data_IF_197430300295
#
_entry.id   IF_197430300295
#
_cell.length_a   1.000
_cell.length_b   1.000
_cell.length_c   1.000
_cell.angle_alpha   90.00
_cell.angle_beta   90.00
_cell.angle_gamma   90.00
#
_symmetry.space_group_name_H-M   'P 1'
#
loop_
_entity.id
_entity.type
_entity.pdbx_description
1 polymer ?
#
# COMPACT_ATOMS: atom_id res chain seq x y z
N UNK A 1 39.40 52.71 34.93
CA UNK A 1 38.76 52.31 33.93
C UNK A 1 38.07 51.29 33.33
N UNK A 2 36.82 50.84 33.42
CA UNK A 2 36.24 49.76 33.00
C UNK A 2 35.90 50.21 31.47
N UNK A 3 36.46 49.18 30.54
CA UNK A 3 36.65 49.30 29.19
C UNK A 3 35.23 48.74 29.18
N UNK A 4 34.19 49.14 28.87
CA UNK A 4 33.17 48.79 27.90
C UNK A 4 33.09 48.24 27.01
N UNK A 5 33.65 46.78 26.40
CA UNK A 5 32.94 46.52 25.18
C UNK A 5 31.82 46.63 24.72
N UNK A 6 31.58 47.41 23.82
CA UNK A 6 30.66 48.05 23.52
C UNK A 6 30.31 46.81 22.37
N UNK A 7 29.26 45.65 22.56
CA UNK A 7 28.95 44.35 21.98
C UNK A 7 27.99 44.86 20.93
N UNK A 8 28.21 45.45 20.02
CA UNK A 8 27.05 46.32 18.79
C UNK A 8 25.79 45.31 18.31
N UNK A 9 25.89 43.98 18.72
CA UNK A 9 24.44 43.37 18.65
C UNK A 9 23.64 43.41 19.61
N UNK A 10 23.85 43.49 21.12
CA UNK A 10 23.30 43.88 22.26
C UNK A 10 22.57 44.87 22.55
N UNK A 11 22.72 45.76 21.31
CA UNK A 11 22.18 47.19 21.32
C UNK A 11 20.72 47.40 20.35
N UNK A 12 20.81 46.40 19.67
CA UNK A 12 20.14 46.09 18.30
C UNK A 12 19.25 44.85 18.60
N UNK A 13 17.98 45.00 19.05
CA UNK A 13 17.18 43.41 19.22
C UNK A 13 17.30 42.84 17.68
N UNK A 14 17.66 43.04 16.63
CA UNK A 14 17.40 42.08 15.26
C UNK A 14 18.82 41.53 15.10
N UNK A 15 20.03 42.30 15.00
CA UNK A 15 21.11 41.90 15.49
C UNK A 15 21.82 41.19 16.60
N UNK A 16 20.68 41.11 17.61
CA UNK A 16 21.01 40.34 18.93
C UNK A 16 20.08 38.64 18.17
N UNK A 17 19.29 38.78 17.55
CA UNK A 17 18.27 38.05 17.34
C UNK A 17 19.31 36.84 16.23
N UNK A 18 19.98 37.77 15.23
CA UNK A 18 21.04 37.32 14.20
C UNK A 18 22.16 36.71 14.71
N UNK A 19 22.93 37.81 15.18
CA UNK A 19 23.76 36.73 16.29
C UNK A 19 23.80 35.63 16.94
N UNK A 20 22.64 35.52 17.67
CA UNK A 20 22.14 34.30 18.78
C UNK A 20 21.78 33.38 17.66
N UNK A 21 21.12 33.45 16.75
CA UNK A 21 20.62 32.23 15.95
C UNK A 21 21.81 31.70 15.02
N UNK A 22 22.72 32.63 14.71
CA UNK A 22 23.91 32.05 13.82
C UNK A 22 25.05 31.07 14.91
N UNK A 23 24.57 31.24 16.37
CA UNK A 23 25.59 30.42 17.28
C UNK A 23 24.55 29.48 17.71
N UNK A 24 23.43 29.93 18.05
CA UNK A 24 22.21 28.52 18.48
C UNK A 24 21.47 27.77 17.51
N UNK A 25 20.97 28.54 16.64
CA UNK A 25 20.05 27.99 15.45
C UNK A 25 21.52 26.62 14.81
N UNK A 26 20.73 25.71 15.08
CA UNK A 26 20.77 24.83 14.03
C UNK A 26 20.90 24.88 12.55
N UNK A 27 21.83 25.73 12.27
CA UNK A 27 21.65 25.99 10.76
C UNK A 27 21.63 24.70 9.74
N UNK A 28 21.94 23.40 10.21
CA UNK A 28 21.46 22.03 9.46
C UNK A 28 20.38 21.64 10.00
N UNK A 29 19.34 21.94 10.79
CA UNK A 29 17.79 21.64 11.02
C UNK A 29 17.31 21.47 10.04
N UNK A 30 17.22 22.49 8.65
CA UNK A 30 16.83 22.07 7.67
C UNK A 30 17.35 21.05 6.26
N UNK A 31 18.81 20.96 6.26
CA UNK A 31 19.06 19.41 5.81
C UNK A 31 18.77 18.34 6.55
N UNK A 32 19.28 17.65 8.20
CA UNK A 32 18.76 17.41 8.58
C UNK A 32 17.26 16.92 8.49
N UNK A 33 15.67 18.17 8.19
CA UNK A 33 14.53 17.49 7.73
C UNK A 33 14.61 17.36 6.29
N UNK A 34 15.13 17.95 5.37
CA UNK A 34 15.08 17.10 4.20
C UNK A 34 15.76 15.67 4.13
N UNK A 35 16.54 15.09 4.85
CA UNK A 35 17.38 14.18 4.85
C UNK A 35 15.93 12.98 5.25
N UNK A 36 15.55 12.88 6.72
CA UNK A 36 14.67 12.51 6.84
C UNK A 36 13.06 12.46 5.94
N UNK A 37 12.76 13.33 5.30
CA UNK A 37 11.57 13.36 4.56
C UNK A 37 12.25 12.55 3.20
N UNK A 38 13.26 12.70 2.75
CA UNK A 38 13.95 11.80 1.75
C UNK A 38 14.03 10.48 1.98
N UNK A 39 14.17 10.02 3.27
CA UNK A 39 14.37 8.83 3.73
C UNK A 39 12.63 8.24 3.73
N UNK A 40 11.40 8.97 4.09
CA UNK A 40 10.32 8.64 4.60
C UNK A 40 10.23 6.93 3.80
N UNK A 41 9.46 6.58 4.39
CA UNK A 41 8.67 5.47 4.21
C UNK A 41 7.87 4.43 5.03
N UNK A 42 6.54 4.33 4.33
CA UNK A 42 5.65 3.55 5.75
C UNK A 42 6.01 2.22 5.85
N UNK A 43 6.45 2.73 7.38
CA UNK A 43 7.03 0.80 8.07
C UNK A 43 5.60 0.55 8.78
N UNK A 44 4.99 1.14 9.20
CA UNK A 44 3.95 1.26 10.38
C UNK A 44 2.42 1.17 10.11
N UNK A 45 1.47 1.81 10.76
CA UNK A 45 0.01 2.50 10.14
C UNK A 45 0.10 3.63 9.18
N UNK A 46 -0.24 3.93 8.16
CA UNK A 46 -0.79 4.98 7.49
C UNK A 46 -0.86 6.05 8.47
N UNK A 47 -1.72 6.12 9.37
CA UNK A 47 -1.91 7.44 9.89
C UNK A 47 -0.61 7.99 10.56
N UNK A 48 0.45 7.24 11.20
CA UNK A 48 1.51 7.43 11.93
C UNK A 48 2.45 7.88 10.88
N UNK A 49 2.49 7.32 9.43
CA UNK A 49 3.25 7.94 8.31
C UNK A 49 2.56 9.06 7.90
N UNK A 50 1.74 9.46 7.87
CA UNK A 50 0.87 10.68 7.64
C UNK A 50 1.58 11.69 8.45
N UNK A 51 1.47 11.65 9.69
CA UNK A 51 1.76 12.35 11.08
C UNK A 51 3.50 13.07 10.43
N UNK A 52 3.59 11.67 10.23
CA UNK A 52 5.61 11.78 10.00
C UNK A 52 5.60 12.71 8.94
N UNK A 53 4.94 12.50 7.71
CA UNK A 53 5.40 13.02 6.74
C UNK A 53 4.75 14.32 6.90
N UNK A 54 3.33 14.77 6.78
CA UNK A 54 2.91 16.63 7.28
C UNK A 54 4.40 17.26 8.55
N UNK A 55 4.79 16.48 9.51
CA UNK A 55 5.71 17.06 10.76
C UNK A 55 6.67 18.11 9.60
N UNK A 56 7.21 17.71 8.42
CA UNK A 56 8.46 17.87 7.76
C UNK A 56 8.31 19.04 6.91
N UNK A 57 6.91 19.16 6.43
CA UNK A 57 5.78 20.36 5.56
C UNK A 57 6.44 21.82 6.12
N UNK A 58 6.07 22.19 7.29
CA UNK A 58 6.10 22.91 7.92
C UNK A 58 7.75 23.99 7.67
N UNK A 59 8.37 23.30 7.70
CA UNK A 59 9.70 23.59 7.38
C UNK A 59 10.00 23.61 5.57
N UNK A 60 9.53 22.86 4.93
CA UNK A 60 9.44 22.72 3.29
C UNK A 60 8.26 23.35 2.50
N UNK A 61 8.26 24.66 1.98
CA UNK A 61 6.96 25.28 1.29
C UNK A 61 6.63 24.52 0.31
N UNK A 62 6.44 22.77 -0.12
CA UNK A 62 6.72 22.63 -1.15
C UNK A 62 5.01 22.39 -2.05
N UNK A 63 4.85 21.94 -3.40
CA UNK A 63 3.71 22.22 -4.05
C UNK A 63 3.04 20.94 -3.62
N UNK A 64 1.96 20.68 -4.37
CA UNK A 64 1.16 19.56 -4.14
C UNK A 64 1.61 18.43 -4.75
N UNK A 65 2.39 18.60 -6.12
CA UNK A 65 2.55 18.02 -7.17
C UNK A 65 3.58 16.78 -6.74
N UNK A 66 4.52 17.44 -5.91
CA UNK A 66 6.05 17.15 -5.21
C UNK A 66 4.94 16.56 -3.99
N UNK A 67 4.69 16.39 -3.21
CA UNK A 67 4.02 16.15 -2.07
C UNK A 67 3.42 15.04 -1.86
N UNK A 68 2.20 14.71 -3.30
CA UNK A 68 1.53 13.81 -3.68
C UNK A 68 2.42 12.68 -4.38
N UNK A 69 3.59 12.73 -5.03
CA UNK A 69 4.24 11.76 -5.69
C UNK A 69 5.33 11.26 -4.95
N UNK A 70 5.93 12.33 -3.70
CA UNK A 70 6.95 11.56 -2.78
C UNK A 70 5.94 10.37 -1.65
N UNK A 71 5.18 11.30 -1.36
CA UNK A 71 4.09 10.65 -0.58
C UNK A 71 3.62 9.46 -0.57
N UNK A 72 2.96 9.03 -2.12
CA UNK A 72 2.87 7.75 -2.54
C UNK A 72 4.08 6.44 -3.04
N UNK A 73 5.26 7.70 -3.40
CA UNK A 73 6.13 6.33 -3.17
C UNK A 73 6.46 5.98 -2.21
N UNK A 74 6.16 6.65 -0.83
CA UNK A 74 6.62 6.30 0.65
C UNK A 74 5.68 5.14 0.86
N UNK A 75 4.60 5.02 0.12
CA UNK A 75 3.33 4.07 1.06
C UNK A 75 4.32 2.81 0.53
N UNK A 76 3.09 1.69 1.33
CA UNK A 76 3.40 0.31 0.93
C UNK A 76 2.78 -0.62 -0.20
N UNK A 77 3.32 -2.03 -0.87
CA UNK A 77 2.88 -1.74 -2.29
C UNK A 77 1.38 -1.84 -2.19
N UNK A 78 0.67 -2.71 -1.05
CA UNK A 78 -0.36 -2.87 -1.60
C UNK A 78 -1.65 -1.93 -1.31
N UNK A 79 -1.10 -0.91 -1.09
CA UNK A 79 -2.11 0.06 -0.79
C UNK A 79 -1.91 1.03 -2.39
N UNK A 80 -0.71 1.07 -2.49
CA UNK A 80 -0.41 1.61 -3.97
C UNK A 80 -0.83 0.48 -5.30
N UNK A 81 -0.95 -0.15 -5.17
CA UNK A 81 -1.51 -1.19 -6.10
C UNK A 81 -3.30 -1.20 -5.64
N UNK A 82 -4.00 -0.96 -4.36
CA UNK A 82 -5.26 -0.36 -4.22
C UNK A 82 -5.57 0.88 -5.08
N UNK A 83 -4.92 1.97 -4.66
CA UNK A 83 -4.91 2.93 -5.51
C UNK A 83 -4.89 3.21 -7.16
N UNK A 84 -4.10 2.48 -7.16
CA UNK A 84 -4.22 1.77 -9.35
C UNK A 84 -5.19 0.80 -9.68
N UNK A 85 -6.17 -0.07 -8.99
CA UNK A 85 -7.04 -0.68 -9.00
C UNK A 85 -8.34 0.12 -9.06
N UNK A 86 -8.00 0.96 -8.20
CA UNK A 86 -9.22 2.11 -7.38
C UNK A 86 -9.03 3.31 -8.65
N UNK A 87 -8.44 3.20 -9.78
CA UNK A 87 -7.97 4.40 -10.81
C UNK A 87 -7.94 5.54 -10.39
N UNK A 88 -7.56 5.71 -8.67
CA UNK A 88 -7.38 7.15 -8.22
C UNK A 88 -5.90 7.61 -8.57
N UNK A 89 -6.26 8.57 -9.67
CA UNK A 89 -5.17 9.21 -10.14
C UNK A 89 -4.58 10.41 -9.30
N UNK A 90 -3.46 10.00 -7.90
CA UNK A 90 -2.69 10.45 -7.32
C UNK A 90 -1.87 11.80 -7.59
N UNK A 91 -1.44 11.59 -9.14
CA UNK A 91 -0.59 13.14 -9.48
C UNK A 91 -1.68 14.45 -9.64
N UNK A 92 -2.86 14.43 -9.74
CA UNK A 92 -3.87 15.23 -10.13
C UNK A 92 -4.63 15.88 -9.04
N UNK A 93 -4.56 15.16 -7.71
CA UNK A 93 -5.01 15.19 -6.29
C UNK A 93 -4.43 16.67 -5.70
N UNK A 94 -5.14 16.85 -4.88
CA UNK A 94 -4.41 17.38 -3.81
C UNK A 94 -3.77 16.39 -2.51
N UNK A 95 -2.67 17.07 -1.98
CA UNK A 95 -2.11 15.95 -1.11
C UNK A 95 -3.14 15.78 -0.17
N UNK A 96 -4.05 16.33 0.73
CA UNK A 96 -5.21 15.73 1.53
C UNK A 96 -5.94 14.58 0.94
N UNK A 97 -6.15 14.69 -0.09
CA UNK A 97 -7.00 13.99 -1.33
C UNK A 97 -6.37 12.46 -1.10
N UNK A 98 -5.00 12.44 -0.84
CA UNK A 98 -3.86 11.26 -1.34
C UNK A 98 -4.11 10.93 -0.08
N UNK A 99 -3.99 11.76 0.50
CA UNK A 99 -3.76 10.80 2.77
C UNK A 99 -5.28 10.60 2.67
N UNK A 100 -6.11 11.00 2.53
CA UNK A 100 -7.50 10.27 2.97
C UNK A 100 -7.73 9.19 2.35
N UNK A 101 -7.23 8.90 0.82
CA UNK A 101 -7.58 7.67 0.13
C UNK A 101 -6.78 6.67 0.46
N UNK A 102 -5.71 6.94 1.01
CA UNK A 102 -4.50 5.98 1.39
C UNK A 102 -5.26 4.98 2.74
N UNK A 103 -5.80 6.55 3.55
CA UNK A 103 -6.70 5.99 4.76
C UNK A 103 -7.65 5.07 4.39
N UNK A 104 -8.48 5.13 3.88
CA UNK A 104 -9.78 4.71 3.06
C UNK A 104 -9.31 2.95 3.09
N UNK A 105 -8.07 3.06 1.99
CA UNK A 105 -7.62 1.91 1.73
C UNK A 105 -7.29 0.93 2.88
N UNK A 106 -6.59 1.36 3.75
CA UNK A 106 -5.68 0.90 5.06
C UNK A 106 -7.32 0.26 5.52
N UNK A 107 -7.86 1.24 5.98
CA UNK A 107 -9.17 0.73 6.54
C UNK A 107 -9.69 -0.49 6.49
N UNK A 108 -10.45 -0.77 5.31
CA UNK A 108 -10.38 -1.43 4.08
C UNK A 108 -9.83 -2.67 4.01
N UNK A 109 -8.79 -2.90 3.98
CA UNK A 109 -7.97 -3.88 3.84
C UNK A 109 -8.23 -4.75 5.24
N UNK A 110 -7.70 -3.64 6.27
CA UNK A 110 -7.82 -4.10 7.83
C UNK A 110 -9.33 -4.88 8.51
N UNK A 111 -10.74 -4.48 7.06
CA UNK A 111 -11.32 -4.64 7.45
C UNK A 111 -11.75 -6.49 7.04
N UNK A 112 -11.10 -6.50 5.98
CA UNK A 112 -10.75 -7.88 5.00
C UNK A 112 -10.37 -8.96 5.74
N UNK A 113 -9.23 -8.66 6.61
CA UNK A 113 -8.03 -8.94 6.82
C UNK A 113 -8.76 -9.82 8.56
N UNK A 114 -9.82 -8.95 8.93
CA UNK A 114 -11.03 -9.02 10.13
C UNK A 114 -11.71 -10.18 9.97
N UNK A 115 -12.32 -9.74 8.80
CA UNK A 115 -13.50 -11.20 8.32
C UNK A 115 -12.90 -12.50 7.84
N UNK A 116 -11.90 -12.16 7.07
CA UNK A 116 -11.54 -13.96 6.79
C UNK A 116 -11.04 -14.45 7.24
N UNK A 117 -12.59 -15.82 7.61
CA UNK A 117 -11.44 -16.94 8.45
C UNK A 117 -10.07 -17.21 7.95
N UNK A 118 -9.45 -17.75 8.81
CA UNK A 118 -8.09 -18.93 8.53
C UNK A 118 -8.76 -20.04 7.43
N UNK A 119 -9.32 -20.02 6.36
CA UNK A 119 -9.34 -21.34 6.05
C UNK A 119 -8.34 -21.88 5.63
N UNK A 120 -7.28 -22.35 6.86
CA UNK A 120 -6.66 -23.42 6.94
C UNK A 120 -6.72 -24.84 5.63
N UNK A 121 -6.41 -24.28 4.65
CA UNK A 121 -6.61 -25.89 3.75
C UNK A 121 -5.81 -26.92 4.04
N UNK A 122 -5.79 -27.51 5.10
CA UNK A 122 -5.71 -29.10 5.50
C UNK A 122 -6.00 -29.76 4.16
N UNK A 123 -4.93 -29.83 3.62
CA UNK A 123 -4.56 -30.91 2.38
C UNK A 123 -4.20 -32.33 2.85
N UNK A 124 -5.58 -32.53 2.93
CA UNK A 124 -5.87 -34.55 2.79
C UNK A 124 -5.35 -35.06 2.02
N UNK A 125 -3.98 -35.70 1.74
CA UNK A 125 -3.35 -36.34 0.87
C UNK A 125 -4.07 -37.73 0.71
N UNK A 126 -5.31 -37.99 -0.21
CA UNK A 126 -5.24 -39.20 -0.35
C UNK A 126 -4.98 -39.90 -1.06
N UNK A 127 -4.02 -40.46 -1.63
CA UNK A 127 -3.20 -41.80 -2.23
C UNK A 127 -4.09 -42.64 -2.65
N UNK A 128 -4.74 -42.66 -3.80
CA UNK A 128 -5.65 -44.01 -3.73
C UNK A 128 -5.02 -44.76 -4.97
N UNK A 129 -4.16 -45.94 -4.22
CA UNK A 129 -3.48 -46.77 -5.04
C UNK A 129 -4.41 -47.09 -6.14
N UNK A 130 -4.79 -47.94 -7.28
CA UNK A 130 -5.25 -48.83 -7.94
C UNK A 130 -4.58 -49.13 -8.93
N UNK A 131 -3.92 -50.73 -9.08
CA UNK A 131 -3.51 -51.79 -9.81
C UNK A 131 -4.30 -52.11 -10.79
N UNK A 132 -3.97 -52.25 -12.36
CA UNK A 132 -4.45 -53.27 -13.14
C UNK A 132 -3.71 -53.27 -14.40
N UNK A 133 -3.08 -54.26 -15.01
CA UNK A 133 -2.28 -54.94 -16.67
C UNK A 133 -3.73 -54.54 -17.60
N UNK A 134 -3.00 -54.44 -18.36
CA UNK A 134 -2.50 -54.69 -19.79
C UNK A 134 -2.95 -55.41 -20.63
N UNK A 135 -2.90 -54.91 -22.36
CA UNK A 135 -2.70 -55.44 -23.43
C UNK A 135 -3.52 -54.94 -24.57
N UNK A 136 -2.36 -54.25 -25.59
CA UNK A 136 -2.46 -54.74 -27.11
C UNK A 136 -4.09 -54.65 -28.02
N UNK A 137 -4.39 -54.01 -28.86
CA UNK A 137 -3.40 -53.35 -30.12
C UNK A 137 -4.08 -52.40 -31.28
N UNK A 138 -3.23 -51.82 -31.35
CA UNK A 138 -2.83 -50.79 -33.03
C UNK A 138 -4.58 -50.44 -33.62
N UNK A 139 -4.55 -49.15 -34.39
CA UNK A 139 -5.17 -48.63 -35.10
C UNK A 139 -4.65 -47.39 -35.86
N UNK A 140 -3.99 -46.85 -36.41
CA UNK A 140 -3.56 -45.78 -37.54
C UNK A 140 -5.00 -44.36 -37.54
N UNK A 141 -4.38 -43.46 -37.40
CA UNK A 141 -5.29 -41.90 -37.31
C UNK A 141 -5.77 -41.66 -38.84
N UNK A 142 -6.51 -40.82 -38.91
CA UNK A 142 -6.44 -39.69 -39.84
C UNK A 142 -8.65 -39.60 -40.01
N UNK A 143 -9.07 -38.36 -40.03
CA UNK A 143 -10.05 -37.24 -40.71
C UNK A 143 -10.80 -36.53 -40.48
N UNK A 144 -10.46 -35.37 -41.16
CA UNK A 144 -10.88 -33.54 -40.60
C UNK A 144 -12.63 -33.55 -40.66
N UNK A 145 -13.21 -33.24 -39.90
CA UNK A 145 -14.42 -31.93 -40.41
C UNK A 145 -14.73 -31.29 -39.43
N UNK A 146 -14.71 -29.93 -39.27
CA UNK A 146 -15.97 -28.83 -39.11
C UNK A 146 -16.61 -28.84 -37.93
N UNK A 147 -16.48 -27.78 -37.34
CA UNK A 147 -17.35 -26.60 -36.71
C UNK A 147 -18.41 -27.19 -35.35
N UNK A 148 -18.46 -26.14 -34.64
CA UNK A 148 -19.71 -25.54 -33.62
C UNK A 148 -20.32 -26.38 -32.49
N UNK A 149 -20.31 -25.79 -31.72
CA UNK A 149 -20.23 -25.15 -30.09
C UNK A 149 -20.56 -26.08 -28.93
N UNK A 150 -19.67 -26.78 -27.87
CA UNK A 150 -20.46 -27.45 -26.98
C UNK A 150 -20.77 -26.26 -25.61
N UNK A 151 -22.00 -26.01 -25.81
CA UNK A 151 -22.79 -25.41 -24.25
C UNK A 151 -23.28 -26.65 -23.42
N UNK A 152 -22.16 -27.59 -22.84
CA UNK A 152 -22.72 -29.07 -21.64
C UNK A 152 -22.36 -28.11 -20.46
N UNK A 153 -24.21 -27.78 -20.22
CA UNK A 153 -24.93 -27.64 -19.09
C UNK A 153 -24.96 -29.11 -18.25
N UNK A 154 -24.45 -29.01 -17.21
CA UNK A 154 -24.17 -30.40 -16.56
C UNK A 154 -26.00 -30.69 -16.06
N UNK A 155 -26.18 -31.86 -16.56
CA UNK A 155 -27.78 -32.06 -16.08
C UNK A 155 -27.32 -32.82 -14.37
N UNK A 156 -28.14 -32.79 -13.85
CA UNK A 156 -28.96 -33.88 -12.31
C UNK A 156 -28.33 -33.20 -11.33
N UNK A 157 -28.54 -32.36 -10.72
CA UNK A 157 -28.98 -32.50 -9.13
C UNK A 157 -29.78 -34.16 -8.96
N UNK A 158 -29.54 -34.91 -7.64
CA UNK A 158 -30.83 -35.75 -7.80
C UNK A 158 -31.66 -35.03 -6.65
N UNK A 159 -33.29 -34.96 -6.91
CA UNK A 159 -34.09 -34.54 -6.43
C UNK A 159 -34.28 -35.94 -5.32
N UNK A 160 -33.99 -35.93 -3.69
CA UNK A 160 -34.37 -36.85 -2.95
C UNK A 160 -36.32 -36.87 -2.61
N UNK A 161 -36.28 -38.36 -3.36
CA UNK A 161 -37.86 -38.41 -2.89
C UNK A 161 -38.37 -38.62 -1.55
N UNK A 162 -38.84 -38.23 -1.03
CA UNK A 162 -39.33 -38.53 0.61
C UNK A 162 -40.58 -39.56 0.29
N UNK A 163 -40.71 -40.86 0.66
CA UNK A 163 -41.61 -41.99 0.88
C UNK A 163 -42.26 -41.63 2.16
N UNK A 164 -43.90 -41.54 1.36
CA UNK A 164 -44.88 -41.63 2.86
C UNK A 164 -45.20 -42.56 3.56
N UNK A 165 -44.50 -42.30 4.75
CA UNK A 165 -44.82 -43.85 5.98
C UNK A 165 -46.53 -43.90 6.15
N UNK A 166 -47.17 -45.08 6.24
CA UNK A 166 -48.05 -45.49 6.69
C UNK A 166 -48.60 -44.85 7.70
#
# INVERSE_FOLDING_TARGET
MIVKFLVPFLENTQAFWAEFSKHFADNNRNEKYRLKWNNLKQTKLVQEYIKDFQQYLVVLNYSDSILCDKFYNGLKKEIKDMMLSTMFNWCNSSAQQVYDKAEEINNHLEAYKSTTPLHSTSHSSSTSSSTARANSSNSTPNFNSSLAPCTRLSIGNPVYMIDPTT
#
